data_IF_013001529074
#
_entry.id   IF_013001529074
#
_cell.length_a   1.000
_cell.length_b   1.000
_cell.length_c   1.000
_cell.angle_alpha   90.00
_cell.angle_beta   90.00
_cell.angle_gamma   90.00
#
_symmetry.space_group_name_H-M   'P 1'
#
loop_
_entity.id
_entity.type
_entity.pdbx_description
1 polymer ?
#
# COMPACT_ATOMS: atom_id res chain seq x y z
N UNK A 1 -30.41 -1.56 8.83
CA UNK A 1 -29.10 0.22 8.87
C UNK A 1 -28.51 0.32 7.02
N UNK A 2 -29.32 0.40 6.35
CA UNK A 2 -28.90 0.38 4.87
C UNK A 2 -27.84 1.54 4.67
N UNK A 3 -26.43 1.08 4.72
CA UNK A 3 -25.43 1.62 4.12
C UNK A 3 -25.89 2.10 2.68
N UNK A 4 -25.58 3.47 2.57
CA UNK A 4 -25.48 4.37 1.09
C UNK A 4 -24.57 3.88 0.34
N UNK A 5 -24.24 3.00 -0.51
CA UNK A 5 -23.20 2.98 -1.84
C UNK A 5 -23.28 4.57 -1.92
N UNK A 6 -22.22 5.09 -1.46
CA UNK A 6 -22.19 6.42 -2.33
C UNK A 6 -21.74 6.29 -3.37
N UNK A 7 -22.15 6.46 -4.50
CA UNK A 7 -21.53 6.45 -5.84
C UNK A 7 -20.34 7.50 -6.41
N UNK A 8 -19.26 6.61 -6.43
CA UNK A 8 -18.27 7.06 -6.44
C UNK A 8 -18.08 7.24 -7.57
N UNK A 9 -18.54 7.78 -8.63
CA UNK A 9 -18.17 7.76 -10.18
C UNK A 9 -17.83 9.05 -10.67
N UNK A 10 -18.07 9.97 -9.62
CA UNK A 10 -18.17 11.40 -10.32
C UNK A 10 -16.87 12.17 -10.92
N UNK A 11 -16.44 12.77 -11.63
CA UNK A 11 -15.46 13.28 -12.07
C UNK A 11 -14.12 13.37 -11.10
N UNK A 12 -14.45 14.20 -10.37
CA UNK A 12 -13.26 14.05 -9.08
C UNK A 12 -12.70 13.43 -8.26
N UNK A 13 -13.96 12.00 -7.82
CA UNK A 13 -13.80 10.66 -7.52
C UNK A 13 -12.69 10.30 -8.40
N UNK A 14 -13.40 9.73 -9.77
CA UNK A 14 -12.07 9.43 -10.81
C UNK A 14 -10.58 9.84 -10.69
N UNK A 15 -10.96 11.11 -10.80
CA UNK A 15 -9.24 12.23 -10.54
C UNK A 15 -8.78 11.79 -9.31
N UNK A 16 -9.07 11.70 -8.10
CA UNK A 16 -8.81 11.17 -7.09
C UNK A 16 -8.40 9.81 -7.07
N UNK A 17 -9.24 8.40 -7.75
CA UNK A 17 -8.72 7.14 -7.44
C UNK A 17 -7.50 7.56 -8.27
N UNK A 18 -7.32 8.26 -9.54
CA UNK A 18 -6.16 8.37 -10.64
C UNK A 18 -5.11 8.56 -9.74
N UNK A 19 -5.13 9.64 -8.99
CA UNK A 19 -3.82 10.15 -8.01
C UNK A 19 -3.67 8.96 -7.28
N UNK A 20 -4.38 8.55 -6.59
CA UNK A 20 -4.06 7.58 -5.56
C UNK A 20 -3.49 6.08 -6.70
N UNK A 21 -3.87 5.42 -7.57
CA UNK A 21 -3.26 4.88 -8.51
C UNK A 21 -1.76 5.18 -8.97
N UNK A 22 -1.73 6.31 -9.60
CA UNK A 22 -0.54 7.31 -9.71
C UNK A 22 0.80 7.66 -8.49
N UNK A 23 0.35 7.35 -7.45
CA UNK A 23 0.96 7.16 -6.30
C UNK A 23 1.38 5.64 -5.95
N UNK A 24 0.80 4.56 -6.42
CA UNK A 24 1.03 3.46 -6.22
C UNK A 24 1.52 2.58 -7.38
N UNK A 25 1.81 3.31 -8.86
CA UNK A 25 2.79 3.32 -9.63
C UNK A 25 4.01 2.98 -9.66
N UNK A 26 4.62 3.00 -8.53
CA UNK A 26 6.00 3.00 -8.00
C UNK A 26 6.52 1.67 -7.47
N UNK A 27 7.72 1.32 -7.35
CA UNK A 27 8.12 -0.57 -7.30
C UNK A 27 8.36 -0.20 -5.43
N UNK A 28 9.17 0.66 -5.43
CA UNK A 28 9.12 0.42 -3.63
C UNK A 28 7.88 0.46 -2.74
N UNK A 29 7.00 1.76 -3.10
CA UNK A 29 5.88 2.20 -2.87
C UNK A 29 5.20 0.73 -2.98
N UNK A 30 4.78 0.14 -3.82
CA UNK A 30 4.05 -1.11 -3.69
C UNK A 30 4.95 -2.15 -2.75
N UNK A 31 6.13 -2.47 -3.02
CA UNK A 31 7.16 -3.07 -2.15
C UNK A 31 6.73 -3.26 -0.37
N UNK A 32 6.84 -1.95 -0.39
CA UNK A 32 6.28 -1.12 1.57
C UNK A 32 5.24 -2.02 1.53
N UNK A 33 4.39 -1.27 1.04
CA UNK A 33 2.57 -1.64 0.78
C UNK A 33 2.49 -3.18 1.57
N UNK A 34 2.87 -3.96 0.14
CA UNK A 34 3.03 -5.49 0.57
C UNK A 34 3.79 -6.01 1.80
N UNK A 35 4.74 -5.50 1.87
CA UNK A 35 5.63 -5.90 3.53
C UNK A 35 4.80 -5.18 4.84
N UNK A 36 3.71 -4.61 4.85
CA UNK A 36 2.99 -4.01 5.87
C UNK A 36 1.82 -4.41 5.52
N UNK A 37 1.43 -5.45 4.95
CA UNK A 37 0.44 -6.45 4.64
C UNK A 37 -0.07 -7.74 6.17
N UNK A 38 -0.80 -6.91 6.78
CA UNK A 38 -1.26 -7.58 8.18
C UNK A 38 -0.03 -7.60 9.24
N UNK A 39 0.67 -6.55 8.85
CA UNK A 39 2.06 -6.47 10.34
C UNK A 39 2.16 -4.42 10.54
N UNK A 40 2.80 -4.28 11.54
CA UNK A 40 3.38 -2.98 11.40
C UNK A 40 5.05 -3.10 11.48
N UNK A 41 5.60 -2.44 10.80
CA UNK A 41 6.96 -2.40 10.61
C UNK A 41 7.36 -0.96 10.89
N UNK A 42 9.00 -0.83 11.66
CA UNK A 42 9.86 0.59 11.48
C UNK A 42 10.53 1.06 10.20
N UNK A 43 10.49 1.92 10.08
CA UNK A 43 11.25 2.82 8.86
C UNK A 43 12.84 1.94 8.40
N UNK A 44 13.48 1.71 9.37
CA UNK A 44 14.89 0.83 9.32
C UNK A 44 14.49 -0.58 9.06
N UNK A 45 14.05 -1.36 9.66
CA UNK A 45 12.73 -2.64 9.47
C UNK A 45 12.25 -3.07 7.52
N UNK A 46 11.72 -1.75 7.10
CA UNK A 46 11.73 -1.69 6.06
C UNK A 46 12.66 -1.20 4.70
N UNK A 47 13.48 -0.45 5.26
CA UNK A 47 14.54 -0.49 4.69
C UNK A 47 15.54 -1.60 4.54
N UNK A 48 15.86 -2.72 5.72
CA UNK A 48 16.61 -3.94 5.51
C UNK A 48 16.10 -4.65 4.63
N UNK A 49 14.52 -4.74 5.04
CA UNK A 49 13.85 -5.91 4.15
C UNK A 49 13.61 -5.30 3.10
N UNK A 50 13.92 -4.17 2.15
CA UNK A 50 14.42 -3.75 0.71
C UNK A 50 15.44 -3.64 0.46
N UNK A 51 16.56 -3.80 1.34
CA UNK A 51 17.97 -3.30 0.79
C UNK A 51 18.04 -1.68 0.18
N UNK A 52 17.47 -1.39 0.78
CA UNK A 52 17.72 0.46 0.90
C UNK A 52 17.65 0.92 1.81
N UNK A 53 18.43 2.24 1.59
CA UNK A 53 18.79 3.49 2.16
C UNK A 53 17.84 3.91 3.03
N UNK A 54 17.73 3.72 4.47
CA UNK A 54 16.64 4.73 5.03
C UNK A 54 15.74 5.59 4.68
N UNK A 55 16.78 7.11 3.87
CA UNK A 55 16.19 8.17 3.80
C UNK A 55 15.53 8.05 2.59
N UNK A 56 15.72 6.80 1.43
CA UNK A 56 14.82 6.97 0.35
C UNK A 56 13.74 6.59 0.74
N UNK A 57 13.40 5.55 1.61
CA UNK A 57 12.57 4.54 2.24
C UNK A 57 11.12 5.36 3.35
N UNK A 58 12.20 6.47 3.89
CA UNK A 58 10.97 7.34 4.51
C UNK A 58 10.48 8.94 3.52
N UNK A 59 11.55 8.98 2.45
CA UNK A 59 10.88 9.77 1.19
C UNK A 59 9.61 8.83 0.75
N UNK A 60 9.43 7.66 0.38
CA UNK A 60 8.32 6.70 -0.19
C UNK A 60 7.38 6.81 1.27
N UNK A 61 7.48 6.26 2.18
CA UNK A 61 6.85 6.35 3.50
C UNK A 61 6.03 8.13 3.68
N UNK A 62 6.73 8.93 3.46
CA UNK A 62 6.25 10.37 3.44
C UNK A 62 4.93 10.49 2.00
N UNK A 63 5.28 9.94 0.96
CA UNK A 63 4.64 10.31 0.33
C UNK A 63 3.16 9.26 0.38
N UNK A 64 3.47 7.62 0.81
CA UNK A 64 2.66 6.94 1.29
C UNK A 64 1.49 7.49 2.27
N UNK A 65 1.58 8.39 3.30
CA UNK A 65 1.38 8.89 4.33
C UNK A 65 0.31 9.91 4.02
N UNK A 66 0.98 10.53 3.09
CA UNK A 66 0.24 12.20 2.47
C UNK A 66 -1.25 11.52 1.38
N UNK A 67 -0.88 10.32 1.00
CA UNK A 67 -1.78 10.01 -0.16
C UNK A 67 -3.06 8.74 0.64
N UNK A 68 -2.59 8.70 2.10
CA UNK A 68 -3.71 8.46 3.42
C UNK A 68 -3.23 6.53 3.07
N UNK A 69 -2.39 6.06 2.46
CA UNK A 69 -2.34 4.68 2.16
C UNK A 69 -1.32 3.70 3.44
N UNK A 70 -0.54 4.65 3.89
CA UNK A 70 -0.37 4.24 5.12
C UNK A 70 -0.36 5.07 6.80
N UNK A 71 -0.84 4.43 7.46
CA UNK A 71 -0.41 5.06 8.58
C UNK A 71 0.39 4.81 9.61
N UNK A 72 0.88 6.05 10.88
CA UNK A 72 2.08 5.69 11.87
C UNK A 72 1.68 5.75 13.31
N UNK A 73 2.20 5.05 13.75
CA UNK A 73 2.01 5.03 15.55
C UNK A 73 3.67 4.78 15.79
N UNK A 74 3.71 5.81 17.16
CA UNK A 74 4.75 5.84 17.65
C UNK A 74 5.13 4.89 19.05
N UNK A 75 6.31 4.40 19.74
CA UNK A 75 6.38 3.80 20.24
C UNK A 75 7.65 4.26 20.80
N UNK A 76 8.04 4.82 22.43
CA UNK A 76 8.70 5.66 22.56
C UNK A 76 9.63 6.01 21.60
N UNK A 77 10.96 6.29 21.00
CA UNK A 77 11.60 6.59 19.99
C UNK A 77 11.30 6.17 18.69
N UNK A 78 10.66 4.74 18.15
CA UNK A 78 10.54 4.59 16.95
C UNK A 78 9.29 4.93 16.31
N UNK A 79 8.94 5.07 15.12
CA UNK A 79 7.86 5.23 14.65
C UNK A 79 7.69 4.06 13.69
N UNK A 80 6.46 3.44 14.10
CA UNK A 80 5.90 1.87 12.92
C UNK A 80 4.87 2.59 12.71
N UNK A 81 5.07 1.76 11.08
CA UNK A 81 3.60 2.22 10.06
C UNK A 81 3.20 0.80 9.58
N UNK A 82 2.09 1.07 9.24
CA UNK A 82 0.75 -0.05 8.93
C UNK A 82 0.34 0.50 7.61
N UNK A 83 -0.45 -0.28 7.06
CA UNK A 83 -1.44 -0.24 6.22
C UNK A 83 -2.99 0.56 6.68
N UNK A 84 -3.21 1.59 5.92
CA UNK A 84 -4.32 2.40 6.40
C UNK A 84 -5.84 1.84 6.68
N UNK A 85 -6.13 1.11 6.62
CA UNK A 85 -7.32 -0.08 6.20
C UNK A 85 -7.40 -1.10 5.41
N UNK A 86 -8.96 -2.00 5.75
CA UNK A 86 -8.76 -3.08 4.66
C UNK A 86 -8.49 -3.67 3.46
N UNK A 87 -9.31 -2.03 2.62
CA UNK A 87 -9.13 -1.30 1.53
C UNK A 87 -7.71 -1.57 0.57
N UNK A 88 -6.44 -0.88 1.67
CA UNK A 88 -5.37 -0.84 0.99
C UNK A 88 -4.52 -2.35 0.54
N UNK A 89 -4.79 -3.09 1.58
CA UNK A 89 -4.76 -4.35 1.96
C UNK A 89 -5.57 -4.95 0.51
N UNK A 90 -6.80 -4.85 0.38
CA UNK A 90 -7.32 -5.31 -0.82
C UNK A 90 -6.76 -5.30 -2.28
N UNK A 91 -6.63 -3.88 -2.08
CA UNK A 91 -6.10 -3.31 -3.51
C UNK A 91 -4.79 -3.74 -3.37
N UNK A 92 -3.80 -4.36 -2.86
CA UNK A 92 -2.39 -4.49 -2.90
C UNK A 92 -2.49 -5.88 -2.99
N UNK A 93 -3.18 -7.10 -2.37
CA UNK A 93 -3.72 -8.06 -2.99
C UNK A 93 -4.14 -8.61 -4.23
N UNK A 94 -5.14 -7.77 -4.25
CA UNK A 94 -5.88 -7.99 -5.70
C UNK A 94 -4.77 -7.51 -6.93
N UNK A 95 -4.01 -6.67 -6.47
CA UNK A 95 -3.00 -6.35 -7.70
C UNK A 95 -1.91 -7.65 -8.44
N UNK A 96 -1.42 -7.62 -7.02
CA UNK A 96 -0.33 -8.67 -6.97
C UNK A 96 -1.05 -10.46 -7.41
N UNK A 97 -2.60 -10.71 -6.97
CA UNK A 97 -2.74 -11.69 -7.08
C UNK A 97 -3.37 -11.72 -9.05
N UNK A 98 -3.20 -10.90 -9.40
CA UNK A 98 -3.76 -10.39 -10.55
C UNK A 98 -2.59 -10.38 -12.04
N UNK A 99 -1.77 -10.08 -11.36
CA UNK A 99 -0.58 -10.25 -12.00
C UNK A 99 0.16 -11.71 -11.93
N UNK A 100 -0.08 -12.24 -10.97
CA UNK A 100 0.31 -13.73 -11.38
C UNK A 100 -0.55 -14.34 -11.80
N UNK A 101 -1.74 -14.47 -12.36
CA UNK A 101 -2.92 -14.56 -13.69
C UNK A 101 -2.50 -14.24 -15.24
N UNK A 102 -1.15 -13.60 -14.93
CA UNK A 102 -0.94 -12.51 -16.16
C UNK A 102 0.63 -13.45 -16.66
N UNK A 103 1.09 -13.31 -15.38
CA UNK A 103 2.62 -14.03 -15.56
C UNK A 103 2.73 -15.79 -15.92
N UNK A 104 1.40 -16.26 -15.07
CA UNK A 104 1.75 -17.89 -15.05
C UNK A 104 0.17 -18.80 -15.45
N UNK A 105 0.46 -19.54 -16.20
CA UNK A 105 -0.26 -20.60 -16.74
C UNK A 105 -1.42 -21.00 -15.66
N UNK A 106 -1.07 -21.24 -14.20
CA UNK A 106 -1.32 -21.61 -13.21
C UNK A 106 -0.59 -20.63 -12.05
N UNK A 107 -1.57 -19.81 -11.64
CA UNK A 107 -1.10 -18.42 -10.63
C UNK A 107 -0.71 -19.25 -9.01
N UNK A 108 0.38 -19.00 -8.21
CA UNK A 108 0.69 -19.11 -7.26
C UNK A 108 -0.37 -19.36 -6.58
N UNK A 109 -1.26 -18.31 -6.23
CA UNK A 109 -2.83 -18.17 -5.01
C UNK A 109 -3.76 -19.15 -5.58
N UNK A 110 -3.83 -20.12 -6.65
CA UNK A 110 -4.78 -21.12 -7.22
C UNK A 110 -3.73 -22.59 -6.39
N UNK A 111 -2.82 -23.11 -5.94
CA UNK A 111 -1.98 -23.89 -5.55
C UNK A 111 -1.95 -24.49 -4.03
#
# INVERSE_FOLDING_TARGET
MTTMATNLTGAADLDHAVDILRLLADRTRLAILALLDGTELSVTAIAEALDRPTPAVSQHLAKLRAGHLVTARRDGTTVYYSQANEHVSALVTNVLQHTEHTLYPVPPHHR
#
